data_IF_853944421789
#
_entry.id   IF_853944421789
#
_cell.length_a   1.000
_cell.length_b   1.000
_cell.length_c   1.000
_cell.angle_alpha   90.00
_cell.angle_beta   90.00
_cell.angle_gamma   90.00
#
_symmetry.space_group_name_H-M   'P 1'
#
loop_
_entity.id
_entity.type
_entity.pdbx_description
1 polymer ?
#
# COMPACT_ATOMS: atom_id res chain seq x y z
N UNK A 1 2.89 -22.75 6.33
CA UNK A 1 3.00 -21.81 4.84
C UNK A 1 3.96 -22.27 3.71
N UNK A 2 3.21 -22.33 2.43
CA UNK A 2 4.15 -22.94 1.29
C UNK A 2 5.01 -21.96 0.33
N UNK A 3 5.78 -22.31 0.38
CA UNK A 3 7.30 -21.81 -0.86
C UNK A 3 5.84 -20.59 -1.11
N UNK A 4 5.18 -20.69 -1.82
CA UNK A 4 4.07 -20.05 -2.82
C UNK A 4 3.47 -18.91 -2.29
N UNK A 5 3.36 -18.77 -1.31
CA UNK A 5 2.90 -17.44 -0.50
C UNK A 5 3.74 -16.69 -0.37
N UNK A 6 4.87 -17.18 0.02
CA UNK A 6 6.39 -15.98 0.00
C UNK A 6 7.34 -15.33 -0.67
N UNK A 7 6.35 -16.02 -1.84
CA UNK A 7 6.99 -15.80 -3.49
C UNK A 7 6.14 -14.55 -3.97
N UNK A 8 4.41 -14.96 -3.86
CA UNK A 8 3.70 -13.81 -3.72
C UNK A 8 3.74 -12.47 -3.42
N UNK A 9 4.35 -12.45 -1.83
CA UNK A 9 4.44 -11.58 -1.60
C UNK A 9 5.86 -10.51 -2.05
N UNK A 10 7.51 -11.27 -2.40
CA UNK A 10 7.94 -10.98 -3.20
C UNK A 10 7.62 -10.17 -4.72
N UNK A 11 7.13 -11.12 -5.09
CA UNK A 11 6.38 -10.58 -6.50
C UNK A 11 5.44 -8.97 -6.32
N UNK A 12 4.30 -9.19 -5.12
CA UNK A 12 3.59 -7.86 -4.83
C UNK A 12 5.01 -6.56 -4.42
N UNK A 13 5.70 -6.94 -3.53
CA UNK A 13 6.79 -6.18 -2.81
C UNK A 13 7.52 -5.62 -4.17
N UNK A 14 7.70 -6.03 -5.50
CA UNK A 14 8.00 -5.80 -6.21
C UNK A 14 7.34 -4.94 -7.51
N UNK A 15 6.31 -4.99 -7.49
CA UNK A 15 5.51 -4.29 -8.63
C UNK A 15 4.84 -3.33 -7.71
N UNK A 16 4.65 -2.61 -6.26
CA UNK A 16 4.08 -2.00 -5.62
C UNK A 16 5.18 -1.55 -5.25
N UNK A 17 5.23 0.13 -5.54
CA UNK A 17 5.95 0.92 -4.44
C UNK A 17 6.09 1.45 -2.81
N UNK A 18 4.43 1.11 -2.76
CA UNK A 18 4.31 1.75 -1.40
C UNK A 18 3.56 -0.16 -0.64
N UNK A 19 3.80 0.06 0.61
CA UNK A 19 3.32 -0.87 1.40
C UNK A 19 2.85 0.05 2.77
N UNK A 20 1.59 -0.20 3.11
CA UNK A 20 0.94 0.27 4.11
C UNK A 20 0.14 -1.47 5.19
N UNK A 21 0.84 -1.29 6.44
CA UNK A 21 0.75 -2.24 7.63
C UNK A 21 -0.41 -2.00 8.06
N UNK A 22 -1.65 -2.35 8.31
CA UNK A 22 -2.05 -2.42 9.75
C UNK A 22 -2.30 -4.13 10.65
N UNK A 23 -2.65 -2.92 11.67
CA UNK A 23 -2.51 -4.04 13.12
C UNK A 23 -4.28 -5.20 12.63
N UNK A 24 -4.27 -5.97 12.76
CA UNK A 24 -5.38 -7.08 12.89
C UNK A 24 -5.70 -7.55 14.52
N UNK A 25 -6.75 -6.43 14.51
CA UNK A 25 -7.21 -6.99 15.90
C UNK A 25 -7.77 -8.68 16.16
N UNK A 26 -7.23 -8.92 18.20
CA UNK A 26 -7.82 -9.92 18.10
C UNK A 26 -9.05 -10.66 17.57
N UNK A 27 -10.01 -9.91 17.46
CA UNK A 27 -11.78 -10.35 16.69
C UNK A 27 -11.43 -10.13 14.83
N UNK A 28 -10.03 -9.74 14.61
CA UNK A 28 -10.42 -9.47 13.16
C UNK A 28 -10.68 -8.27 12.51
N UNK A 29 -10.50 -8.13 11.71
CA UNK A 29 -11.20 -6.71 10.89
C UNK A 29 -12.70 -7.05 10.49
N UNK A 30 -13.53 -8.16 10.39
CA UNK A 30 -14.95 -8.16 10.14
C UNK A 30 -14.99 -7.96 8.74
N UNK A 31 -16.51 -6.94 8.68
CA UNK A 31 -16.88 -6.52 7.55
C UNK A 31 -16.16 -5.01 7.22
N UNK A 32 -15.29 -4.58 8.00
CA UNK A 32 -14.42 -3.61 7.77
C UNK A 32 -13.41 -3.56 6.94
N UNK A 33 -12.77 -5.43 6.57
CA UNK A 33 -12.53 -5.77 5.23
C UNK A 33 -12.80 -5.51 4.14
N UNK A 34 -13.87 -5.77 3.96
CA UNK A 34 -14.91 -5.69 2.50
C UNK A 34 -15.06 -4.18 2.42
N UNK A 35 -15.62 -2.94 3.24
CA UNK A 35 -15.73 -1.47 3.41
C UNK A 35 -14.12 -1.41 2.53
N UNK A 36 -13.03 -1.80 2.97
CA UNK A 36 -11.72 -1.24 2.56
C UNK A 36 -11.60 -1.96 1.07
N UNK A 37 -12.03 -2.85 1.26
CA UNK A 37 -11.62 -3.55 -0.40
C UNK A 37 -12.33 -2.87 -1.36
N UNK A 38 -13.70 -2.86 -1.27
CA UNK A 38 -14.93 -1.97 -1.40
C UNK A 38 -14.28 -1.08 -2.60
N UNK A 39 -14.03 0.01 -1.03
CA UNK A 39 -13.22 1.42 -1.59
C UNK A 39 -12.11 1.72 -2.17
N UNK A 40 -10.95 0.57 -2.05
CA UNK A 40 -9.99 0.44 -2.80
C UNK A 40 -10.03 -0.22 -4.27
N UNK A 41 -11.15 -1.04 -4.58
CA UNK A 41 -11.39 -1.27 -5.79
C UNK A 41 -11.95 0.24 -6.42
N UNK A 42 -12.71 0.60 -5.98
CA UNK A 42 -13.24 2.00 -6.66
C UNK A 42 -12.32 3.08 -6.97
N UNK A 43 -11.34 3.60 -5.91
CA UNK A 43 -10.34 4.55 -5.82
C UNK A 43 -9.23 4.15 -6.27
N UNK A 44 -8.64 3.02 -6.28
CA UNK A 44 -7.22 2.45 -6.60
C UNK A 44 -7.35 2.07 -8.30
N UNK A 45 -8.82 1.40 -8.48
CA UNK A 45 -8.98 0.56 -9.57
C UNK A 45 -8.55 -0.99 -9.16
N UNK A 46 -9.24 -1.99 -9.80
CA UNK A 46 -9.29 -3.15 -9.18
C UNK A 46 -7.63 -4.07 -9.50
N UNK A 47 -6.89 -3.21 -10.22
CA UNK A 47 -5.27 -3.57 -10.58
C UNK A 47 -4.21 -2.71 -9.87
N UNK A 48 -4.52 -1.85 -9.13
CA UNK A 48 -4.29 -0.18 -8.70
C UNK A 48 -3.41 -0.96 -6.84
N UNK A 49 -3.76 -1.70 -6.79
CA UNK A 49 -4.03 -2.41 -5.18
C UNK A 49 -3.39 -3.86 -5.24
N UNK A 50 -2.92 -4.06 -3.84
CA UNK A 50 -3.14 -5.31 -3.57
C UNK A 50 -2.72 -6.12 -1.70
N UNK A 51 -2.90 -7.38 -1.26
CA UNK A 51 -3.23 -7.24 -0.28
C UNK A 51 -2.11 -8.22 -0.11
N UNK A 52 -1.40 -8.82 1.15
CA UNK A 52 -0.81 -9.79 2.11
C UNK A 52 -0.87 -9.95 3.31
N UNK A 53 -0.32 -11.19 3.76
CA UNK A 53 -0.43 -11.49 5.21
C UNK A 53 0.64 -10.82 5.79
N UNK A 54 0.74 -9.93 6.74
CA UNK A 54 2.77 -8.64 6.81
C UNK A 54 3.03 -9.87 8.02
N UNK A 55 3.24 -10.31 8.29
CA UNK A 55 3.47 -11.33 9.41
C UNK A 55 5.06 -11.90 8.83
N UNK A 56 6.28 -11.59 9.98
CA UNK A 56 7.34 -12.18 10.18
C UNK A 56 7.45 -14.09 10.50
N UNK A 57 8.13 -15.02 9.60
CA UNK A 57 8.07 -16.03 9.87
C UNK A 57 8.49 -16.38 11.23
N UNK A 58 7.28 -17.27 12.01
CA UNK A 58 7.60 -17.11 13.51
C UNK A 58 6.90 -16.47 14.57
N UNK A 59 6.70 -14.93 13.73
CA UNK A 59 5.99 -14.26 15.01
C UNK A 59 4.69 -13.78 14.60
N UNK A 60 3.70 -14.22 16.01
CA UNK A 60 1.88 -13.89 15.98
C UNK A 60 2.22 -12.31 15.38
N UNK A 61 2.37 -11.81 14.83
CA UNK A 61 2.01 -10.12 14.11
C UNK A 61 1.01 -10.42 13.35
N UNK A 62 -0.41 -10.54 14.30
CA UNK A 62 -1.73 -10.20 13.29
C UNK A 62 -1.79 -8.98 12.28
N UNK A 63 -1.27 -8.74 11.46
CA UNK A 63 -1.36 -7.76 10.40
C UNK A 63 -1.63 -8.24 8.79
N UNK A 64 -1.78 -7.26 8.52
CA UNK A 64 -2.35 -7.14 6.94
C UNK A 64 -1.16 -6.24 6.39
N UNK A 65 -0.97 -6.25 5.01
CA UNK A 65 -0.29 -5.36 4.09
C UNK A 65 -0.98 -5.36 3.11
N UNK A 66 -0.85 -4.08 3.02
CA UNK A 66 -1.60 -3.30 1.59
C UNK A 66 -0.58 -2.77 0.78
N UNK A 67 -0.84 -2.71 -0.43
CA UNK A 67 0.31 -2.22 -1.81
C UNK A 67 -0.01 -1.39 -2.46
N UNK A 68 0.32 -0.54 -2.85
CA UNK A 68 -0.20 0.56 -3.92
C UNK A 68 0.63 0.78 -5.08
N UNK A 69 0.19 1.19 -6.23
CA UNK A 69 1.40 1.89 -7.15
C UNK A 69 1.26 2.91 -7.53
N UNK A 70 0.13 3.85 -6.58
CA UNK A 70 0.69 5.20 -6.37
C UNK A 70 0.41 5.64 -4.62
N UNK A 71 1.84 6.20 -4.45
CA UNK A 71 1.71 6.64 -3.22
C UNK A 71 0.25 7.60 -2.67
N UNK A 72 -0.09 8.26 -3.67
CA UNK A 72 -0.96 9.27 -3.48
C UNK A 72 -2.39 8.24 -2.99
N UNK A 73 -2.92 7.23 -3.45
CA UNK A 73 -3.92 6.12 -3.25
C UNK A 73 -3.50 5.87 -1.81
N UNK A 74 -2.16 5.54 -1.26
CA UNK A 74 -1.82 5.01 -0.04
C UNK A 74 -1.94 6.13 0.88
N UNK A 75 -1.47 7.56 0.93
CA UNK A 75 -1.75 8.44 1.77
C UNK A 75 -3.43 8.68 2.12
N UNK A 76 -4.43 8.36 1.10
CA UNK A 76 -6.09 8.44 1.19
C UNK A 76 -6.28 7.29 1.96
N UNK A 77 -5.51 6.39 1.43
CA UNK A 77 -5.94 4.94 2.47
C UNK A 77 -5.68 5.29 3.80
N UNK A 78 -4.64 5.44 4.60
CA UNK A 78 -3.71 6.15 5.50
C UNK A 78 -5.11 6.84 6.10
N UNK A 79 -5.49 8.22 5.39
CA UNK A 79 -6.37 9.31 6.27
C UNK A 79 -7.90 8.45 6.10
N UNK A 80 -8.22 7.52 5.90
CA UNK A 80 -9.46 7.12 5.66
C UNK A 80 -9.44 5.98 6.79
N UNK A 81 -8.57 5.27 6.91
CA UNK A 81 -8.98 3.98 7.48
C UNK A 81 -8.08 3.99 8.95
N UNK A 82 -7.19 5.06 8.84
CA UNK A 82 -6.05 5.29 9.67
C UNK A 82 -5.70 6.10 10.85
N UNK A 83 -7.15 6.46 11.21
CA UNK A 83 -7.15 7.91 12.11
C UNK A 83 -7.06 7.41 13.39
N UNK A 84 -5.78 8.02 14.48
CA UNK A 84 -5.86 8.05 15.22
C UNK A 84 -4.61 6.18 15.68
N UNK A 85 -3.61 5.93 15.04
CA UNK A 85 -2.82 5.06 15.17
C UNK A 85 -1.87 6.33 14.78
N UNK A 86 -0.32 5.94 15.57
CA UNK A 86 1.02 5.81 14.96
C UNK A 86 1.48 5.64 14.32
N UNK A 87 1.55 6.44 13.01
CA UNK A 87 2.10 6.17 12.15
C UNK A 87 3.94 5.65 12.25
N UNK A 88 4.17 4.59 12.05
CA UNK A 88 5.52 4.61 12.28
C UNK A 88 6.34 4.27 10.75
N UNK A 89 6.80 5.48 10.52
CA UNK A 89 7.73 4.95 9.55
C UNK A 89 9.13 3.76 10.03
N UNK A 90 9.01 2.36 9.44
CA UNK A 90 10.16 1.73 9.30
C UNK A 90 11.28 2.34 8.83
N UNK A 91 12.34 2.66 9.51
CA UNK A 91 13.66 3.31 9.01
C UNK A 91 14.49 2.63 7.53
N UNK A 92 14.04 3.30 6.17
CA UNK A 92 14.24 3.05 5.20
C UNK A 92 13.11 2.66 4.27
N UNK A 93 12.16 2.50 4.68
CA UNK A 93 10.74 2.25 4.30
C UNK A 93 10.55 3.31 3.03
N UNK A 94 10.68 4.51 3.23
CA UNK A 94 10.63 5.57 2.42
C UNK A 94 11.44 6.88 2.82
N UNK A 95 12.62 7.04 1.39
CA UNK A 95 12.88 8.42 2.42
C UNK A 95 11.72 9.48 1.63
N UNK A 96 11.36 10.12 2.86
CA UNK A 96 10.50 11.31 2.18
C UNK A 96 11.11 12.40 1.90
N UNK A 97 10.80 12.27 0.44
CA UNK A 97 11.28 13.59 -0.37
C UNK A 97 10.91 15.13 0.30
N UNK A 98 11.54 15.52 1.43
CA UNK A 98 11.55 16.81 1.34
C UNK A 98 11.92 17.76 0.62
N UNK A 99 12.55 17.48 -0.56
CA UNK A 99 12.86 18.56 -1.76
C UNK A 99 11.59 18.72 -2.61
N UNK A 100 11.48 20.34 -3.03
CA UNK A 100 10.50 20.59 -3.75
C UNK A 100 10.50 20.39 -5.48
N UNK A 101 9.53 19.45 -5.81
CA UNK A 101 9.66 18.48 -6.98
C UNK A 101 10.01 19.55 -8.25
N UNK A 102 11.20 19.29 -9.18
CA UNK A 102 11.38 20.49 -10.27
C UNK A 102 9.97 20.03 -10.91
N UNK A 103 10.02 21.97 -11.78
CA UNK A 103 8.91 22.13 -12.31
C UNK A 103 8.74 21.31 -13.67
N UNK A 104 7.57 20.49 -13.76
CA UNK A 104 6.72 19.77 -14.82
C UNK A 104 7.58 20.38 -15.89
N UNK A 105 8.20 19.89 -16.85
CA UNK A 105 8.66 20.51 -18.02
C UNK A 105 7.40 20.04 -18.83
N UNK A 106 6.96 20.90 -19.38
CA UNK A 106 5.32 20.64 -20.22
C UNK A 106 5.93 19.48 -21.42
N UNK A 107 5.06 18.96 -21.85
CA UNK A 107 5.31 17.46 -23.11
C UNK A 107 5.36 18.63 -24.23
N UNK A 108 6.31 18.06 -24.59
CA UNK A 108 6.78 18.89 -26.12
C UNK A 108 5.58 18.30 -27.07
N UNK A 109 5.13 19.64 -27.96
CA UNK A 109 4.34 19.53 -28.74
C UNK A 109 4.51 18.17 -29.71
N UNK A 110 3.33 17.47 -30.12
CA UNK A 110 3.72 17.06 -30.88
C UNK A 110 3.80 17.29 -32.67
N UNK A 111 4.62 17.31 -33.23
CA UNK A 111 4.19 17.82 -34.92
C UNK A 111 3.98 16.94 -35.80
N UNK A 112 2.76 16.44 -35.59
CA UNK A 112 2.24 15.72 -36.78
C UNK A 112 2.91 15.64 -38.20
N UNK A 113 2.79 15.04 -38.73
CA UNK A 113 3.18 15.24 -40.14
C UNK A 113 2.37 15.32 -41.96
#
# INVERSE_FOLDING_TARGET
>A
MTRASNQARQQTERRFPVRVRIAVPPGGLGRQIEIMHAWLDETCGAEGWGTAPAGLAGILNNAIAFYFDDPAFAHAFVARFCCGYRVETVEGAFPLRSDTPPLRRGASVHKTP
#
